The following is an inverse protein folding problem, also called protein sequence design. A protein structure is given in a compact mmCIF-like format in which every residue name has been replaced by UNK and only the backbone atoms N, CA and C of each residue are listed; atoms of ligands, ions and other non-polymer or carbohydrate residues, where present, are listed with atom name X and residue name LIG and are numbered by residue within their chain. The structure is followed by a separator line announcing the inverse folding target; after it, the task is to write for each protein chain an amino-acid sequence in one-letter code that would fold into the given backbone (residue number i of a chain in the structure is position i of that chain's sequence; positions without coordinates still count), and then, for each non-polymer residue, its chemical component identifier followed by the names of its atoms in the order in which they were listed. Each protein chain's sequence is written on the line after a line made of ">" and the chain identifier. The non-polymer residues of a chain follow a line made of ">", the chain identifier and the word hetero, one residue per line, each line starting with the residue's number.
data_IF_742019951830
#
_entry.id   IF_742019951830
#
_cell.length_a   1.000
_cell.length_b   1.000
_cell.length_c   1.000
_cell.angle_alpha   90.00
_cell.angle_beta   90.00
_cell.angle_gamma   90.00
#
_symmetry.space_group_name_H-M   'P 1'
#
loop_
_entity.id
_entity.type
_entity.pdbx_description
1 polymer ?
#
# COMPACT_ATOMS: atom_id res chain seq x y z
N UNK A 1 -32.21 20.95 55.42
CA UNK A 1 -30.71 21.47 54.24
C UNK A 1 -29.41 20.70 55.51
N UNK A 2 -28.28 20.30 54.54
CA UNK A 2 -26.87 20.31 55.39
C UNK A 2 -25.99 21.04 55.21
N UNK A 3 -25.45 21.01 56.38
CA UNK A 3 -24.02 22.21 56.45
C UNK A 3 -23.03 22.19 55.51
N UNK A 4 -22.92 21.30 54.28
CA UNK A 4 -22.39 21.81 53.13
C UNK A 4 -23.15 21.89 52.17
N UNK A 5 -24.41 23.18 52.61
CA UNK A 5 -24.92 23.99 51.54
C UNK A 5 -26.02 23.44 50.80
N UNK A 6 -26.34 21.67 50.91
CA UNK A 6 -27.29 21.11 50.38
C UNK A 6 -28.83 21.45 50.49
N UNK A 7 -29.64 20.68 49.85
CA UNK A 7 -30.84 21.63 50.26
C UNK A 7 -31.81 20.65 49.66
N UNK A 8 -32.80 19.81 50.24
CA UNK A 8 -33.81 18.68 49.93
C UNK A 8 -34.92 19.49 49.53
N UNK A 9 -35.52 19.79 48.58
CA UNK A 9 -36.80 19.95 48.00
C UNK A 9 -37.50 18.98 47.54
N UNK A 10 -38.78 19.34 47.67
CA UNK A 10 -39.81 18.61 47.29
C UNK A 10 -40.00 19.28 45.37
N UNK A 11 -40.45 18.13 44.61
CA UNK A 11 -40.86 18.33 43.13
C UNK A 11 -42.32 16.93 43.00
N UNK A 12 -42.85 17.82 41.78
CA UNK A 12 -43.62 16.83 41.43
C UNK A 12 -43.57 15.31 40.43
N UNK A 13 -41.99 15.14 40.89
CA UNK A 13 -41.43 13.60 40.27
C UNK A 13 -40.54 13.07 41.89
N UNK A 14 -40.95 13.95 42.86
CA UNK A 14 -40.66 13.39 44.48
C UNK A 14 -39.79 14.42 44.98
N UNK A 15 -38.61 13.81 45.75
CA UNK A 15 -37.67 14.44 46.61
C UNK A 15 -36.43 14.59 46.04
N UNK A 16 -36.03 15.90 45.51
CA UNK A 16 -33.95 15.74 45.24
C UNK A 16 -33.68 16.73 46.26
N UNK A 17 -32.68 16.67 45.75
CA UNK A 17 -31.47 18.04 46.28
C UNK A 17 -30.82 18.82 45.73
N UNK A 18 -30.68 19.90 45.87
CA UNK A 18 -30.08 20.99 45.27
C UNK A 18 -28.73 22.11 46.20
N UNK A 19 -27.91 22.60 45.39
CA UNK A 19 -26.88 23.35 46.01
C UNK A 19 -26.72 24.43 45.19
N UNK A 20 -27.29 25.88 45.41
CA UNK A 20 -27.40 27.10 44.74
C UNK A 20 -26.13 27.70 44.87
N UNK A 21 -25.26 27.77 45.80
CA UNK A 21 -24.43 28.55 45.70
C UNK A 21 -22.99 27.07 45.31
N UNK A 22 -23.47 25.51 44.76
CA UNK A 22 -22.41 24.79 44.73
C UNK A 22 -21.31 24.36 45.96
N UNK A 23 -20.63 23.12 46.03
CA UNK A 23 -19.78 22.10 46.79
C UNK A 23 -18.62 22.60 46.75
N UNK A 24 -17.41 23.11 47.81
CA UNK A 24 -16.60 22.92 47.93
C UNK A 24 -15.51 21.59 47.71
N UNK A 25 -14.57 21.96 46.84
CA UNK A 25 -14.16 20.73 47.26
C UNK A 25 -12.22 20.64 46.97
N UNK A 26 -11.62 20.26 47.65
CA UNK A 26 -9.79 19.98 47.53
C UNK A 26 -9.56 18.78 46.25
N UNK A 27 -9.16 19.45 45.21
CA UNK A 27 -8.70 18.65 44.03
C UNK A 27 -7.49 18.58 44.12
N UNK A 28 -6.64 17.25 43.77
CA UNK A 28 -5.20 17.40 43.14
C UNK A 28 -5.31 18.34 41.87
N UNK A 29 -3.87 17.87 41.41
CA UNK A 29 -3.67 18.23 39.56
C UNK A 29 -4.64 17.57 38.86
N UNK A 30 -5.21 18.54 38.10
CA UNK A 30 -5.82 18.29 36.65
C UNK A 30 -6.22 18.93 35.73
N UNK A 31 -6.63 18.85 34.33
CA UNK A 31 -6.98 19.42 33.49
C UNK A 31 -8.25 20.10 33.59
N UNK A 32 -8.97 21.17 33.28
CA UNK A 32 -9.54 21.45 32.56
C UNK A 32 -9.97 21.74 31.22
N UNK A 33 -11.41 21.69 30.97
CA UNK A 33 -11.77 21.73 29.28
C UNK A 33 -13.45 22.77 29.56
N UNK A 34 -13.23 22.64 28.36
CA UNK A 34 -14.83 24.11 28.16
C UNK A 34 -16.01 23.58 28.25
N UNK A 35 -16.29 21.73 27.76
CA UNK A 35 -17.24 21.31 28.05
C UNK A 35 -16.88 19.80 28.83
N UNK A 36 -18.15 19.15 29.34
CA UNK A 36 -17.44 17.76 30.00
C UNK A 36 -17.12 16.63 29.10
N UNK A 37 -15.99 17.05 28.11
CA UNK A 37 -15.32 15.97 27.26
C UNK A 37 -13.89 16.23 27.60
N UNK A 38 -13.41 15.07 27.18
CA UNK A 38 -11.85 15.27 27.27
C UNK A 38 -11.22 15.64 26.00
N UNK A 39 -12.11 15.83 25.05
CA UNK A 39 -12.38 16.32 23.55
C UNK A 39 -11.91 17.57 23.13
N UNK A 40 -12.54 18.51 24.44
CA UNK A 40 -12.97 20.20 24.31
C UNK A 40 -11.40 20.14 24.74
N UNK A 41 -11.79 21.91 24.42
CA UNK A 41 -10.35 22.56 24.37
C UNK A 41 -10.15 22.96 25.80
N UNK A 42 -9.16 22.52 25.83
CA UNK A 42 -8.15 22.54 27.51
C UNK A 42 -7.95 23.76 28.02
N UNK A 43 -8.30 23.98 28.97
CA UNK A 43 -8.33 25.63 29.66
C UNK A 43 -7.02 26.11 30.10
N UNK A 44 -7.06 27.51 30.56
CA UNK A 44 -5.74 27.19 31.19
C UNK A 44 -4.38 27.30 30.45
N UNK A 45 -4.63 27.71 29.02
CA UNK A 45 -3.57 27.92 28.34
C UNK A 45 -2.71 26.45 28.29
N UNK A 46 -3.70 25.48 28.79
CA UNK A 46 -3.21 23.63 28.56
C UNK A 46 -2.08 23.64 29.59
N UNK A 47 -2.50 24.13 31.04
CA UNK A 47 -1.30 23.77 31.87
C UNK A 47 -2.40 23.50 33.11
N UNK A 48 -2.02 22.80 33.89
CA UNK A 48 -2.80 22.12 34.71
C UNK A 48 -3.26 23.05 35.55
N UNK A 49 -4.55 22.80 36.11
CA UNK A 49 -4.78 23.25 37.82
C UNK A 49 -4.00 22.49 38.76
N UNK A 50 -3.00 23.31 39.43
CA UNK A 50 -2.34 22.53 40.73
C UNK A 50 -3.58 22.61 41.91
N UNK A 51 -2.84 21.81 42.89
CA UNK A 51 -3.47 21.21 44.19
C UNK A 51 -4.26 22.19 45.07
N UNK A 52 -5.75 23.07 44.79
CA UNK A 52 -6.38 23.59 45.51
C UNK A 52 -7.77 23.47 45.56
N UNK A 53 -8.63 24.00 46.37
CA UNK A 53 -10.32 24.28 46.61
C UNK A 53 -10.65 24.55 45.76
N UNK A 54 -11.95 24.11 45.22
CA UNK A 54 -12.95 24.43 43.75
C UNK A 54 -13.82 24.35 44.15
N UNK A 55 -14.92 25.50 43.76
CA UNK A 55 -16.33 25.46 44.11
C UNK A 55 -17.15 24.58 42.91
N UNK A 56 -17.45 22.98 42.80
CA UNK A 56 -18.04 22.54 42.32
C UNK A 56 -19.45 23.14 42.09
N UNK A 57 -19.58 23.47 41.02
CA UNK A 57 -21.48 24.06 40.48
C UNK A 57 -22.85 23.17 40.21
N UNK A 58 -21.62 22.09 39.34
CA UNK A 58 -22.78 20.58 38.46
C UNK A 58 -22.00 19.52 38.48
N UNK A 59 -22.15 18.80 38.06
CA UNK A 59 -21.99 17.25 37.75
C UNK A 59 -22.79 16.40 36.40
N UNK A 60 -21.96 15.94 36.20
CA UNK A 60 -22.63 14.37 35.07
C UNK A 60 -22.71 13.07 35.79
N UNK A 61 -23.83 12.18 35.38
CA UNK A 61 -23.58 10.78 35.88
C UNK A 61 -22.31 9.86 35.80
N UNK A 62 -21.35 10.52 34.44
CA UNK A 62 -20.18 9.78 34.22
C UNK A 62 -19.30 10.55 34.68
N UNK A 63 -18.79 10.99 35.98
CA UNK A 63 -18.07 11.65 36.43
C UNK A 63 -17.31 13.18 36.28
N UNK A 64 -17.74 13.32 35.29
CA UNK A 64 -17.40 15.02 35.44
C UNK A 64 -17.83 15.82 36.30
N UNK A 65 -17.10 17.16 36.77
CA UNK A 65 -17.24 17.87 37.40
C UNK A 65 -17.52 19.26 36.79
N UNK A 66 -17.80 20.20 37.20
CA UNK A 66 -18.46 21.58 36.60
C UNK A 66 -17.70 22.62 37.44
N UNK A 67 -17.08 23.34 37.58
CA UNK A 67 -16.70 24.50 38.24
C UNK A 67 -16.21 25.68 37.82
N UNK A 68 -16.02 26.55 38.99
CA UNK A 68 -15.91 28.07 38.40
C UNK A 68 -14.46 28.41 38.35
N UNK A 69 -14.04 29.37 37.29
CA UNK A 69 -12.88 29.36 37.10
C UNK A 69 -12.69 31.08 36.84
N UNK A 70 -11.46 32.08 36.78
CA UNK A 70 -11.54 32.73 36.02
C UNK A 70 -11.42 33.09 34.87
N UNK A 71 -11.61 31.80 34.05
CA UNK A 71 -11.85 31.72 32.34
C UNK A 71 -13.17 31.89 32.49
N UNK A 72 -14.27 31.73 33.05
CA UNK A 72 -15.72 31.25 33.27
C UNK A 72 -15.95 29.39 33.92
N UNK A 73 -17.02 29.35 33.68
CA UNK A 73 -17.52 27.89 34.19
C UNK A 73 -16.25 27.01 33.11
N UNK A 74 -15.64 25.87 34.03
CA UNK A 74 -15.12 24.68 33.12
C UNK A 74 -15.47 23.46 33.95
N UNK A 75 -15.05 22.44 33.27
CA UNK A 75 -15.46 21.00 33.49
C UNK A 75 -13.81 19.98 33.79
N UNK A 76 -13.94 19.39 34.75
CA UNK A 76 -13.00 18.16 34.97
C UNK A 76 -13.59 16.76 35.32
N UNK A 77 -12.61 16.20 35.04
CA UNK A 77 -13.25 14.89 35.54
C UNK A 77 -11.88 14.14 36.13
N UNK A 78 -12.24 13.63 37.81
CA UNK A 78 -11.14 13.64 38.43
C UNK A 78 -10.99 12.05 38.60
N UNK A 79 -11.76 11.00 37.61
CA UNK A 79 -11.12 9.75 37.64
C UNK A 79 -10.89 9.84 35.83
N UNK A 80 -10.84 10.33 35.62
CA UNK A 80 -9.68 10.47 33.94
C UNK A 80 -8.07 9.99 34.18
N UNK A 81 -8.08 8.85 34.04
CA UNK A 81 -6.31 8.76 33.99
C UNK A 81 -5.66 9.42 32.79
N UNK A 82 -4.69 10.34 32.84
CA UNK A 82 -3.72 10.56 32.52
C UNK A 82 -2.66 9.74 32.05
N UNK A 83 -1.70 9.75 30.87
CA UNK A 83 -1.00 9.01 30.08
C UNK A 83 -0.05 10.43 29.57
N UNK A 84 1.67 10.23 29.54
CA UNK A 84 2.03 10.60 28.71
C UNK A 84 2.93 9.79 28.01
N UNK A 85 2.66 10.18 26.75
CA UNK A 85 3.21 9.45 25.56
C UNK A 85 4.48 10.04 24.62
N UNK A 86 5.94 9.90 24.78
CA UNK A 86 6.71 10.75 24.77
C UNK A 86 7.20 10.07 22.97
N UNK A 87 6.68 9.74 22.33
CA UNK A 87 6.89 9.56 21.03
C UNK A 87 5.51 9.84 19.98
N UNK A 88 5.85 10.19 18.99
CA UNK A 88 4.72 10.31 17.71
C UNK A 88 4.25 8.71 17.69
N UNK A 89 2.74 8.97 17.32
CA UNK A 89 1.79 7.66 17.31
C UNK A 89 0.96 8.10 16.77
N UNK A 90 -0.53 7.27 15.92
CA UNK A 90 -1.28 7.21 15.21
C UNK A 90 -2.85 7.08 16.46
N UNK A 91 -3.09 7.74 16.25
CA UNK A 91 -5.03 7.49 16.85
C UNK A 91 -5.72 6.97 15.72
N UNK A 92 -6.52 5.69 16.03
CA UNK A 92 -7.32 4.90 15.60
C UNK A 92 -8.92 5.22 15.76
N UNK A 93 -9.69 5.43 14.56
CA UNK A 93 -11.30 4.95 14.95
C UNK A 93 -11.71 4.15 16.12
N UNK A 94 -11.15 3.16 15.15
CA UNK A 94 -11.38 1.66 16.62
C UNK A 94 -10.34 1.07 17.16
N UNK A 95 -10.08 0.18 18.16
CA UNK A 95 -8.97 -0.56 18.32
C UNK A 95 -8.71 -1.38 17.46
N UNK A 96 -8.19 -1.08 16.33
CA UNK A 96 -7.53 -2.08 15.59
C UNK A 96 -6.66 -0.99 14.52
N UNK A 97 -5.31 -1.82 14.32
CA UNK A 97 -4.42 -0.93 13.78
C UNK A 97 -4.53 -1.33 12.15
N UNK A 98 -6.06 -1.87 11.58
CA UNK A 98 -6.59 -1.33 9.99
C UNK A 98 -7.59 -0.35 10.50
N UNK A 99 -7.85 0.17 11.59
CA UNK A 99 -9.06 1.22 11.17
C UNK A 99 -8.39 2.39 10.87
N UNK A 100 -9.46 2.83 10.33
CA UNK A 100 -9.07 4.25 10.02
C UNK A 100 -8.47 5.61 10.50
N UNK A 101 -7.27 5.58 10.25
CA UNK A 101 -6.56 6.45 11.23
C UNK A 101 -7.13 8.16 11.35
N UNK A 102 -7.22 8.76 12.43
CA UNK A 102 -7.86 10.01 12.67
C UNK A 102 -7.03 11.03 12.59
N UNK A 103 -6.81 12.20 12.81
CA UNK A 103 -6.07 13.47 12.63
C UNK A 103 -6.32 13.03 10.96
N UNK A 104 -6.87 13.37 10.17
CA UNK A 104 -6.94 13.02 8.21
C UNK A 104 -5.42 12.29 8.30
N UNK A 105 -5.56 11.06 8.66
CA UNK A 105 -4.12 9.83 8.78
C UNK A 105 -2.94 10.48 8.83
N UNK A 106 -2.86 11.84 9.70
CA UNK A 106 -1.50 12.12 10.59
C UNK A 106 -1.35 11.61 11.77
N UNK A 107 0.25 11.25 12.11
CA UNK A 107 0.64 11.23 13.48
C UNK A 107 -0.26 11.76 14.54
N UNK A 108 0.05 12.02 15.81
CA UNK A 108 0.18 12.62 17.06
C UNK A 108 1.15 13.43 17.74
N UNK A 109 1.90 14.20 17.68
CA UNK A 109 3.42 14.71 18.48
C UNK A 109 3.09 13.92 20.05
N UNK A 110 4.77 13.98 20.54
CA UNK A 110 4.44 13.90 21.90
C UNK A 110 3.58 14.59 22.97
N UNK A 111 2.89 14.03 23.58
CA UNK A 111 1.73 14.75 24.23
C UNK A 111 1.51 14.20 25.44
N UNK A 112 0.48 14.59 26.47
CA UNK A 112 -0.27 14.02 27.43
C UNK A 112 -1.88 13.21 26.66
N UNK A 113 -2.52 12.47 27.35
CA UNK A 113 -3.54 11.95 26.73
C UNK A 113 -4.26 11.28 27.92
N UNK A 114 -5.60 12.14 27.80
CA UNK A 114 -6.87 11.44 28.83
C UNK A 114 -7.39 9.91 28.48
N UNK A 115 -7.28 9.04 29.59
CA UNK A 115 -7.64 7.68 29.12
C UNK A 115 -8.65 7.73 30.08
N UNK A 116 -10.08 7.11 28.88
CA UNK A 116 -11.28 7.01 29.25
C UNK A 116 -11.75 5.51 29.59
N UNK A 117 -11.05 4.64 28.36
CA UNK A 117 -10.89 3.08 28.31
C UNK A 117 -9.37 2.29 28.38
N UNK A 118 -9.40 1.23 28.99
CA UNK A 118 -8.16 0.24 28.77
C UNK A 118 -9.05 -1.08 28.11
N UNK A 119 -8.10 -1.75 27.34
CA UNK A 119 -8.01 -3.09 26.36
C UNK A 119 -6.85 -3.75 27.16
N UNK A 120 -6.94 -5.19 27.64
CA UNK A 120 -6.23 -6.03 28.09
C UNK A 120 -5.22 -6.37 27.00
N UNK A 121 -5.22 -5.88 25.49
CA UNK A 121 -4.40 -6.09 24.69
C UNK A 121 -3.44 -4.56 24.35
N UNK A 122 -3.80 -3.53 25.20
CA UNK A 122 -3.01 -2.72 25.09
C UNK A 122 -3.44 -1.50 24.80
N UNK A 123 -5.01 -1.29 24.19
CA UNK A 123 -5.54 -0.78 23.34
C UNK A 123 -6.11 -0.17 24.54
N UNK A 124 -5.81 1.75 24.16
CA UNK A 124 -6.71 3.05 25.23
C UNK A 124 -7.28 3.52 24.15
N UNK A 125 -8.70 3.96 24.83
CA UNK A 125 -9.58 5.05 24.41
C UNK A 125 -9.08 6.50 24.97
N UNK A 126 -8.92 7.14 24.31
CA UNK A 126 -8.31 8.38 24.39
C UNK A 126 -9.16 9.55 23.78
N UNK A 127 -8.99 10.50 24.54
CA UNK A 127 -9.77 11.68 24.04
C UNK A 127 -8.98 12.58 23.00
N UNK A 128 -9.38 13.22 21.62
CA UNK A 128 -8.81 14.15 20.84
C UNK A 128 -9.76 15.22 20.18
N UNK A 129 -9.27 15.79 19.33
CA UNK A 129 -10.31 17.51 19.25
C UNK A 129 -11.22 16.51 18.04
N UNK A 130 -11.03 15.45 17.40
CA UNK A 130 -12.09 14.65 17.00
C UNK A 130 -13.17 14.17 17.46
N UNK A 131 -13.05 13.57 18.85
CA UNK A 131 -13.56 13.19 20.10
C UNK A 131 -13.04 11.71 20.08
N UNK A 132 -13.74 10.59 20.59
CA UNK A 132 -13.23 9.78 21.27
C UNK A 132 -12.21 8.65 20.21
N UNK A 133 -11.64 8.78 20.10
CA UNK A 133 -9.91 7.37 19.62
C UNK A 133 -9.53 6.64 20.22
N UNK A 134 -8.92 5.43 19.88
CA UNK A 134 -8.07 4.17 20.04
C UNK A 134 -6.56 4.69 20.02
N UNK A 135 -5.55 4.52 20.68
CA UNK A 135 -4.06 4.77 20.59
C UNK A 135 -3.37 3.05 21.03
N UNK A 136 -2.47 2.79 20.54
CA UNK A 136 -1.72 1.55 21.08
C UNK A 136 -0.34 2.07 21.29
N UNK A 137 0.50 2.47 21.78
CA UNK A 137 1.62 3.62 21.80
C UNK A 137 2.70 2.31 21.47
N UNK A 138 2.65 1.10 22.29
CA UNK A 138 3.47 0.08 22.77
C UNK A 138 3.06 -1.09 21.52
N UNK A 139 2.22 -1.16 20.49
CA UNK A 139 1.57 -1.85 19.74
C UNK A 139 0.95 -3.36 21.00
N UNK A 140 0.38 -4.19 20.02
CA UNK A 140 0.28 -5.38 20.36
C UNK A 140 0.39 -6.81 20.30
N UNK A 141 1.27 -7.54 21.71
CA UNK A 141 1.31 -9.14 21.24
C UNK A 141 0.27 -9.60 20.33
N UNK A 142 0.49 -10.17 19.04
CA UNK A 142 -0.35 -11.37 18.88
C UNK A 142 0.22 -12.26 18.16
N UNK A 143 -0.48 -13.59 18.35
CA UNK A 143 -0.11 -14.88 17.98
C UNK A 143 -0.03 -14.90 16.71
N UNK A 144 0.30 -15.24 15.80
CA UNK A 144 0.05 -15.47 14.56
C UNK A 144 0.18 -16.96 14.00
N UNK A 145 -0.62 -17.23 13.68
CA UNK A 145 -1.08 -18.84 13.74
C UNK A 145 -0.82 -19.38 12.43
N UNK A 146 -0.06 -18.88 11.41
CA UNK A 146 -0.14 -19.30 9.89
C UNK A 146 1.49 -18.60 9.19
N UNK A 147 2.26 -19.30 8.30
CA UNK A 147 3.34 -19.01 7.81
C UNK A 147 2.79 -17.34 7.17
N UNK A 148 3.68 -16.96 7.06
CA UNK A 148 3.89 -15.45 5.99
C UNK A 148 5.23 -15.14 5.47
N UNK A 149 4.97 -14.07 4.29
CA UNK A 149 5.99 -13.22 3.99
C UNK A 149 5.96 -11.69 5.09
N UNK A 150 6.89 -11.21 5.04
CA UNK A 150 7.02 -10.03 5.52
C UNK A 150 7.82 -9.18 4.47
N UNK A 151 7.36 -7.97 4.28
CA UNK A 151 7.95 -6.95 3.34
C UNK A 151 8.69 -5.61 3.68
N UNK A 152 8.98 -4.91 3.02
CA UNK A 152 9.78 -3.91 3.42
C UNK A 152 8.98 -2.43 3.19
N UNK A 153 7.85 -2.77 2.75
CA UNK A 153 6.94 -1.91 2.70
C UNK A 153 5.45 -2.30 2.41
N UNK A 154 4.41 -1.31 2.85
CA UNK A 154 2.79 -2.32 2.69
C UNK A 154 2.51 -2.35 1.72
N UNK A 155 3.16 -3.56 0.39
CA UNK A 155 2.89 -3.29 -0.60
C UNK A 155 3.61 -4.92 -1.07
N UNK A 156 2.59 -5.33 -1.75
CA UNK A 156 3.33 -7.31 -2.00
C UNK A 156 4.31 -6.82 -3.42
N UNK A 157 4.55 -5.76 -3.92
CA UNK A 157 5.82 -5.60 -5.09
C UNK A 157 6.42 -5.06 -4.06
N UNK A 158 6.56 -4.94 -2.98
CA UNK A 158 8.21 -4.67 -2.69
C UNK A 158 8.89 -5.64 -2.20
N UNK A 159 10.26 -5.84 -2.01
CA UNK A 159 11.51 -6.39 -1.80
C UNK A 159 10.91 -7.34 -0.37
N UNK A 160 10.40 -8.71 -0.66
CA UNK A 160 10.55 -9.25 0.91
C UNK A 160 11.33 -9.77 1.88
N UNK A 161 10.85 -9.38 3.14
CA UNK A 161 11.96 -8.94 4.16
C UNK A 161 12.86 -10.60 4.26
N UNK A 162 13.32 -11.18 5.41
CA UNK A 162 14.23 -12.64 5.43
C UNK A 162 14.35 -12.74 4.74
N UNK A 163 15.81 -12.65 3.87
CA UNK A 163 16.05 -13.10 2.38
C UNK A 163 14.63 -13.54 1.22
N UNK A 164 13.85 -13.23 1.41
CA UNK A 164 11.95 -13.98 0.68
C UNK A 164 11.73 -15.44 1.58
N UNK A 165 12.57 -15.89 2.93
CA UNK A 165 11.68 -16.71 3.65
C UNK A 165 10.72 -16.61 3.88
N UNK A 166 9.80 -17.71 4.84
CA UNK A 166 8.73 -17.31 5.51
C UNK A 166 8.46 -17.48 6.68
N UNK A 167 7.84 -16.48 7.48
CA UNK A 167 8.54 -16.35 9.24
C UNK A 167 7.16 -17.56 9.00
N UNK A 168 7.72 -18.03 10.56
CA UNK A 168 6.47 -19.81 10.97
C UNK A 168 5.33 -18.55 12.34
N UNK A 169 4.78 -19.86 12.45
CA UNK A 169 3.42 -19.00 13.46
C UNK A 169 4.60 -19.03 14.84
N UNK A 170 4.59 -17.62 15.31
CA UNK A 170 4.73 -17.45 16.40
C UNK A 170 3.96 -16.02 17.06
N UNK A 171 4.35 -15.68 17.88
CA UNK A 171 4.00 -14.44 18.47
C UNK A 171 4.59 -13.10 17.80
N UNK A 172 3.97 -11.88 17.23
CA UNK A 172 4.49 -10.83 16.93
C UNK A 172 3.71 -9.69 17.33
N UNK A 173 4.89 -8.82 17.54
CA UNK A 173 4.16 -7.25 18.52
C UNK A 173 3.73 -6.66 16.87
N UNK A 174 2.52 -6.06 16.67
CA UNK A 174 2.22 -5.10 15.94
C UNK A 174 1.81 -3.91 16.24
N UNK A 175 2.17 -3.17 15.62
CA UNK A 175 2.83 -1.40 15.83
C UNK A 175 2.06 -0.41 14.72
N UNK A 176 1.36 -0.89 13.69
CA UNK A 176 0.56 0.03 12.59
C UNK A 176 -0.01 -1.03 12.06
N UNK A 177 -0.50 -0.25 10.96
CA UNK A 177 -1.34 -1.18 9.75
C UNK A 177 -2.28 0.10 8.66
N UNK A 178 -2.69 -0.35 7.89
CA UNK A 178 -3.38 0.13 6.78
C UNK A 178 -4.86 -0.01 6.54
N UNK A 179 -5.54 0.54 6.08
CA UNK A 179 -7.10 -0.16 6.08
C UNK A 179 -7.14 -1.20 4.87
N UNK A 180 -6.17 -1.54 3.96
CA UNK A 180 -5.80 -2.43 3.24
C UNK A 180 -5.41 -3.48 3.59
N UNK A 181 -5.62 -3.92 5.06
CA UNK A 181 -5.14 -4.86 5.83
C UNK A 181 -4.03 -5.58 6.15
N UNK A 182 -3.01 -4.57 5.97
CA UNK A 182 -1.57 -4.71 5.90
C UNK A 182 -1.01 -4.05 7.40
N UNK A 183 -0.15 -4.89 8.38
CA UNK A 183 -0.04 -4.98 9.54
C UNK A 183 1.57 -4.91 9.40
N UNK A 184 1.77 -3.58 10.17
CA UNK A 184 3.39 -3.75 10.62
C UNK A 184 3.78 -4.14 12.03
N UNK A 185 4.94 -5.08 12.22
CA UNK A 185 5.20 -5.89 12.95
C UNK A 185 6.52 -5.71 13.50
N UNK A 186 7.09 -6.19 14.34
CA UNK A 186 8.64 -5.86 14.49
C UNK A 186 8.92 -7.52 14.63
N UNK A 187 10.12 -7.38 13.84
CA UNK A 187 11.30 -8.33 13.41
C UNK A 187 12.10 -8.36 14.01
N UNK A 188 13.29 -9.40 13.89
CA UNK A 188 14.31 -9.47 14.29
C UNK A 188 15.40 -8.89 13.11
N UNK A 189 14.56 -8.26 12.00
CA UNK A 189 14.91 -7.26 11.17
C UNK A 189 14.76 -5.96 11.41
N UNK A 190 14.07 -5.17 12.42
CA UNK A 190 13.44 -4.11 12.62
C UNK A 190 12.04 -4.23 12.37
N UNK A 191 11.23 -3.55 12.16
CA UNK A 191 9.68 -3.44 11.65
C UNK A 191 9.22 -3.69 9.95
N UNK A 192 8.52 -4.38 10.20
CA UNK A 192 8.26 -5.40 8.23
C UNK A 192 6.72 -4.80 8.32
N UNK A 193 6.52 -5.15 6.72
CA UNK A 193 4.95 -5.18 6.80
C UNK A 193 4.33 -6.83 6.43
N UNK A 194 3.18 -7.20 6.98
CA UNK A 194 2.53 -8.29 6.77
C UNK A 194 1.58 -8.17 5.93
N UNK A 195 0.62 -9.04 5.04
CA UNK A 195 -0.79 -9.01 4.78
C UNK A 195 -0.86 -10.26 4.78
N UNK A 196 -1.89 -11.15 6.04
CA UNK A 196 -2.21 -12.29 6.17
C UNK A 196 -3.26 -13.05 5.43
N UNK A 197 -4.42 -11.91 4.85
CA UNK A 197 -5.54 -11.78 3.91
C UNK A 197 -5.49 -11.56 3.06
N UNK A 198 -4.61 -11.38 2.46
CA UNK A 198 -4.65 -10.38 1.17
C UNK A 198 -5.45 -8.96 0.93
N UNK A 199 -5.00 -8.37 0.15
CA UNK A 199 -5.84 -6.86 -0.02
C UNK A 199 -7.04 -7.28 -1.49
N UNK A 200 -8.27 -6.55 -1.58
CA UNK A 200 -9.43 -6.61 -2.38
C UNK A 200 -8.78 -5.37 -2.60
N UNK A 201 -8.55 -5.54 -3.94
CA UNK A 201 -8.25 -4.81 -5.04
C UNK A 201 -9.17 -4.54 -6.35
N UNK A 202 -9.41 -3.32 -6.98
CA UNK A 202 -10.74 -3.10 -8.06
C UNK A 202 -9.40 -3.02 -8.91
N UNK A 203 -9.62 -4.50 -10.48
CA UNK A 203 -9.09 -4.22 -11.50
C UNK A 203 -10.00 -2.80 -12.15
N UNK A 204 -9.49 -1.77 -13.01
CA UNK A 204 -10.42 -1.33 -13.77
C UNK A 204 -10.18 -1.26 -15.49
N UNK A 205 -9.62 -2.41 -15.34
CA UNK A 205 -9.27 -2.69 -17.11
C UNK A 205 -9.14 -4.37 -16.91
N UNK A 206 -9.41 -4.66 -18.32
CA UNK A 206 -9.14 -6.06 -18.88
C UNK A 206 -7.86 -6.59 -18.82
N UNK A 207 -7.52 -7.70 -18.55
CA UNK A 207 -6.19 -8.65 -18.51
C UNK A 207 -5.90 -9.98 -18.45
N UNK A 208 -4.44 -10.30 -18.91
CA UNK A 208 -4.43 -11.70 -18.40
C UNK A 208 -4.02 -12.31 -16.82
N UNK A 209 -4.22 -13.57 -16.84
CA UNK A 209 -3.86 -14.31 -15.72
C UNK A 209 -2.68 -15.41 -16.17
N UNK A 210 -2.09 -15.79 -15.27
CA UNK A 210 -0.90 -16.60 -15.65
C UNK A 210 -0.75 -17.30 -14.97
N UNK A 211 -0.29 -18.79 -15.20
CA UNK A 211 -0.24 -19.73 -13.93
C UNK A 211 0.88 -19.37 -13.55
N UNK A 212 1.98 -18.67 -14.05
CA UNK A 212 3.19 -18.44 -13.24
C UNK A 212 4.08 -17.12 -13.80
N UNK A 213 4.42 -16.10 -12.80
CA UNK A 213 4.67 -14.96 -12.99
C UNK A 213 5.71 -14.64 -13.84
N UNK A 214 5.39 -15.13 -14.81
CA UNK A 214 5.92 -14.76 -16.60
C UNK A 214 5.16 -14.94 -17.59
N UNK A 215 5.45 -14.06 -18.62
CA UNK A 215 4.56 -13.66 -19.95
C UNK A 215 4.44 -15.21 -20.84
N UNK A 216 5.55 -15.80 -20.60
CA UNK A 216 5.44 -17.28 -21.48
C UNK A 216 5.34 -18.10 -20.33
N UNK A 217 4.03 -18.01 -19.49
CA UNK A 217 3.45 -19.22 -18.84
C UNK A 217 2.26 -19.35 -19.72
N UNK A 218 1.52 -20.42 -19.41
CA UNK A 218 0.01 -20.91 -19.73
C UNK A 218 -0.86 -19.65 -19.23
N UNK A 219 -1.42 -19.01 -20.23
CA UNK A 219 -2.82 -18.18 -19.77
C UNK A 219 -3.91 -19.22 -19.07
N UNK A 220 -4.15 -18.26 -17.72
CA UNK A 220 -5.76 -18.56 -17.24
C UNK A 220 -6.71 -18.47 -18.26
N UNK A 221 -8.26 -18.88 -17.59
CA UNK A 221 -9.30 -18.42 -18.10
C UNK A 221 -9.43 -18.72 -19.62
N UNK A 222 -8.52 -20.27 -19.83
CA UNK A 222 -8.51 -20.91 -21.61
C UNK A 222 -7.87 -19.35 -22.28
N UNK A 223 -7.03 -18.58 -21.75
CA UNK A 223 -6.41 -17.84 -22.53
C UNK A 223 -7.66 -16.37 -22.75
N UNK A 224 -8.57 -16.50 -22.17
CA UNK A 224 -9.57 -14.96 -22.51
C UNK A 224 -9.08 -14.20 -21.39
N UNK A 225 -9.16 -12.39 -21.70
CA UNK A 225 -9.23 -11.74 -20.62
C UNK A 225 -10.27 -12.09 -19.72
N UNK A 226 -9.87 -11.20 -18.56
CA UNK A 226 -10.90 -11.55 -17.52
C UNK A 226 -10.75 -9.75 -17.30
N UNK A 227 -12.41 -9.73 -16.99
CA UNK A 227 -13.19 -8.05 -17.42
C UNK A 227 -12.52 -7.52 -15.93
N UNK A 228 -12.74 -5.91 -15.98
CA UNK A 228 -12.66 -5.17 -14.49
C UNK A 228 -13.37 -5.76 -13.26
N UNK A 229 -12.81 -6.04 -12.25
CA UNK A 229 -13.62 -6.85 -11.18
C UNK A 229 -12.73 -6.68 -9.88
N UNK A 230 -13.24 -7.26 -8.80
CA UNK A 230 -12.34 -6.96 -7.42
C UNK A 230 -11.47 -8.64 -7.30
N UNK A 231 -10.29 -8.24 -7.13
CA UNK A 231 -9.43 -9.50 -7.00
C UNK A 231 -9.17 -9.54 -5.74
N UNK A 232 -8.46 -10.38 -4.75
CA UNK A 232 -8.52 -10.57 -3.87
C UNK A 232 -6.25 -10.78 -4.14
N UNK A 233 -5.69 -10.00 -3.88
CA UNK A 233 -4.54 -9.98 -4.05
C UNK A 233 -3.71 -10.92 -2.94
N UNK A 234 -2.81 -11.59 -3.03
CA UNK A 234 -2.05 -12.17 -1.73
C UNK A 234 -0.15 -12.78 -1.86
N UNK A 235 0.11 -12.06 -2.92
CA UNK A 235 1.43 -12.23 -2.65
C UNK A 235 1.68 -11.17 -4.06
N UNK A 236 3.03 -11.23 -4.07
CA UNK A 236 3.66 -10.20 -5.47
C UNK A 236 5.35 -10.06 -5.64
N UNK A 237 5.83 -9.55 -6.16
CA UNK A 237 7.38 -9.64 -7.29
C UNK A 237 7.58 -8.27 -7.00
N UNK A 238 8.51 -8.10 -7.37
CA UNK A 238 9.13 -6.50 -7.14
C UNK A 238 9.60 -6.32 -9.15
N UNK A 239 9.42 -7.00 -9.81
CA UNK A 239 9.14 -7.11 -10.75
C UNK A 239 7.85 -6.70 -11.55
N UNK A 240 6.65 -6.64 -10.70
CA UNK A 240 5.44 -6.35 -10.44
C UNK A 240 4.39 -7.41 -10.46
N UNK A 241 4.97 -8.53 -10.77
CA UNK A 241 3.38 -9.54 -10.70
C UNK A 241 2.90 -9.49 -9.63
N UNK A 242 1.44 -9.77 -9.66
CA UNK A 242 0.78 -9.90 -8.38
C UNK A 242 -0.23 -11.44 -8.53
N UNK A 243 0.09 -11.98 -7.64
CA UNK A 243 -0.64 -13.28 -7.18
C UNK A 243 -2.04 -12.64 -7.07
N UNK A 244 -3.14 -13.32 -7.79
CA UNK A 244 -4.68 -13.06 -7.28
C UNK A 244 -5.09 -14.43 -7.16
N UNK A 245 -6.60 -14.10 -6.21
CA UNK A 245 -7.11 -15.73 -6.13
C UNK A 245 -8.24 -15.38 -7.26
N UNK A 246 -8.41 -16.58 -7.87
CA UNK A 246 -9.57 -16.68 -8.88
C UNK A 246 -10.51 -18.04 -8.73
N UNK A 247 -11.49 -18.24 -9.14
CA UNK A 247 -12.06 -19.69 -9.38
C UNK A 247 -11.09 -20.08 -9.55
N UNK A 248 -10.48 -20.64 -10.53
CA UNK A 248 -9.01 -21.82 -11.19
C UNK A 248 -8.24 -21.80 -10.21
N UNK A 249 -8.37 -21.34 -9.24
CA UNK A 249 -7.21 -20.87 -7.85
C UNK A 249 -6.19 -20.09 -8.01
N UNK A 250 -5.32 -20.07 -7.51
CA UNK A 250 -4.22 -18.72 -7.89
C UNK A 250 -3.51 -18.72 -8.61
N UNK A 251 -3.33 -17.34 -9.75
CA UNK A 251 -2.75 -16.81 -11.04
C UNK A 251 -2.06 -15.74 -11.18
N UNK A 252 -0.98 -15.35 -11.41
CA UNK A 252 -0.49 -14.30 -12.02
C UNK A 252 -0.90 -13.06 -12.67
N UNK A 253 -0.83 -12.01 -12.50
CA UNK A 253 -1.20 -11.01 -13.36
C UNK A 253 0.08 -10.18 -13.31
N UNK A 254 0.36 -9.40 -14.37
CA UNK A 254 1.50 -7.94 -14.11
C UNK A 254 0.48 -6.48 -14.95
N UNK A 255 0.10 -6.06 -13.83
CA UNK A 255 -1.09 -4.54 -14.23
C UNK A 255 0.13 -3.66 -15.26
N UNK A 256 1.66 -4.11 -14.87
CA UNK A 256 2.13 -2.92 -15.85
C UNK A 256 2.22 -2.80 -17.22
N UNK A 257 1.26 -4.37 -17.75
CA UNK A 257 0.85 -4.63 -18.65
C UNK A 257 0.32 -3.47 -19.28
N UNK A 258 0.03 -2.13 -20.12
CA UNK A 258 -0.50 -0.93 -20.72
C UNK A 258 -0.99 -2.25 -22.01
N UNK A 259 -2.33 -2.71 -21.56
CA UNK A 259 -3.17 -2.80 -23.02
C UNK A 259 -3.51 -1.92 -23.93
N UNK A 260 -2.46 -1.17 -24.55
CA UNK A 260 -2.46 -0.82 -25.82
C UNK A 260 -1.36 -1.46 -26.46
N UNK A 261 -1.73 -2.44 -26.77
CA UNK A 261 -1.23 -3.29 -28.38
C UNK A 261 -0.09 -3.87 -28.07
N UNK A 262 0.71 -3.67 -27.16
CA UNK A 262 2.06 -4.11 -26.78
C UNK A 262 2.33 -6.03 -26.15
N UNK A 263 1.29 -6.25 -25.93
CA UNK A 263 1.00 -7.53 -25.22
C UNK A 263 0.48 -8.68 -26.15
N UNK A 264 -0.09 -8.33 -27.36
CA UNK A 264 -0.27 -9.04 -28.60
C UNK A 264 1.40 -9.21 -29.38
N UNK A 265 2.20 -7.87 -29.32
CA UNK A 265 3.66 -8.12 -29.96
C UNK A 265 4.61 -9.02 -29.43
N UNK A 266 4.83 -9.42 -27.91
CA UNK A 266 5.30 -10.21 -27.15
C UNK A 266 4.56 -11.57 -27.54
N UNK A 267 3.61 -11.78 -27.74
CA UNK A 267 3.28 -12.67 -27.26
C UNK A 267 3.37 -13.37 -29.20
N UNK A 268 3.21 -12.61 -30.37
CA UNK A 268 3.15 -13.02 -31.32
C UNK A 268 4.29 -13.29 -32.09
N UNK A 269 5.51 -12.57 -31.39
CA UNK A 269 6.81 -12.48 -31.35
C UNK A 269 7.23 -14.29 -30.54
N UNK A 270 6.76 -14.63 -29.42
CA UNK A 270 7.60 -15.99 -28.71
C UNK A 270 6.62 -16.94 -29.40
N UNK A 271 5.75 -16.82 -30.70
CA UNK A 271 5.19 -17.95 -31.05
C UNK A 271 5.94 -17.60 -32.47
N UNK A 272 7.05 -17.18 -32.56
CA UNK A 272 8.10 -17.38 -33.93
C UNK A 272 9.54 -17.49 -33.66
N UNK A 273 9.08 -17.85 -32.06
CA UNK A 273 10.75 -19.08 -31.63
C UNK A 273 11.07 -19.85 -32.76
N UNK A 274 12.29 -20.32 -32.55
CA UNK A 274 12.60 -21.33 -33.32
C UNK A 274 12.51 -20.89 -35.24
N UNK A 275 11.89 -20.41 -35.99
CA UNK A 275 11.72 -20.24 -37.02
C UNK A 275 13.03 -20.08 -37.74
N UNK A 276 13.18 -20.27 -39.11
CA UNK A 276 14.75 -20.12 -39.73
C UNK A 276 14.52 -18.32 -40.25
N UNK A 277 15.80 -17.90 -40.15
CA UNK A 277 16.54 -17.10 -40.41
C UNK A 277 16.51 -16.94 -42.61
N UNK A 278 15.65 -16.07 -42.49
CA UNK A 278 16.37 -16.04 -44.29
C UNK A 278 16.24 -14.61 -44.69
N UNK A 279 17.52 -13.61 -45.47
CA UNK A 279 17.50 -12.30 -45.59
C UNK A 279 16.21 -12.25 -46.49
N UNK A 280 15.96 -10.66 -46.03
CA UNK A 280 14.47 -10.31 -46.98
C UNK A 280 13.33 -10.78 -46.76
N UNK A 281 12.78 -12.11 -45.77
CA UNK A 281 11.53 -12.53 -45.92
C UNK A 281 10.96 -11.89 -44.53
N UNK A 282 9.58 -11.91 -44.42
CA UNK A 282 9.02 -11.20 -43.32
C UNK A 282 7.62 -12.02 -42.78
N UNK A 283 7.77 -13.34 -42.96
CA UNK A 283 7.22 -14.40 -42.21
C UNK A 283 6.21 -15.09 -43.39
N UNK A 284 4.95 -15.91 -43.01
CA UNK A 284 5.19 -16.39 -41.75
C UNK A 284 6.54 -17.46 -41.26
N UNK A 285 6.81 -18.24 -42.20
CA UNK A 285 7.38 -19.18 -42.36
C UNK A 285 9.02 -19.13 -42.04
N UNK A 286 9.53 -17.89 -42.12
CA UNK A 286 10.95 -17.22 -41.92
C UNK A 286 11.16 -15.86 -41.84
N UNK A 287 12.16 -14.89 -41.30
CA UNK A 287 12.27 -14.07 -41.36
C UNK A 287 13.22 -13.50 -41.33
N UNK A 288 14.25 -12.39 -41.95
CA UNK A 288 15.21 -11.53 -41.52
C UNK A 288 14.75 -10.46 -40.14
N UNK A 289 15.90 -9.95 -39.22
CA UNK A 289 15.35 -9.15 -38.55
C UNK A 289 14.79 -8.26 -38.30
N UNK A 290 14.66 -7.70 -39.36
CA UNK A 290 13.15 -6.06 -40.25
C UNK A 290 12.27 -6.74 -40.16
N UNK A 291 12.03 -7.96 -40.71
CA UNK A 291 10.87 -8.82 -41.22
C UNK A 291 10.36 -9.31 -40.44
N UNK A 292 10.74 -9.75 -39.22
CA UNK A 292 10.31 -10.51 -37.51
C UNK A 292 9.45 -9.11 -37.62
N UNK A 293 10.03 -7.51 -37.36
CA UNK A 293 9.74 -6.47 -36.66
C UNK A 293 8.18 -6.21 -37.39
N UNK A 294 8.65 -5.98 -38.68
CA UNK A 294 7.43 -6.03 -39.56
C UNK A 294 6.42 -6.85 -38.95
N UNK A 295 6.53 -7.90 -39.49
CA UNK A 295 5.36 -9.10 -39.19
C UNK A 295 4.76 -8.89 -37.84
N UNK A 296 5.49 -9.07 -36.44
CA UNK A 296 5.19 -8.58 -35.38
C UNK A 296 4.04 -7.76 -35.16
N UNK A 297 4.49 -6.75 -35.45
CA UNK A 297 3.78 -5.35 -35.20
C UNK A 297 2.57 -5.23 -36.04
N UNK A 298 2.84 -5.39 -37.14
CA UNK A 298 1.60 -5.51 -38.09
C UNK A 298 0.59 -6.07 -37.80
N UNK A 299 0.67 -7.36 -36.96
CA UNK A 299 -0.07 -8.26 -37.16
C UNK A 299 -0.74 -7.77 -35.62
N UNK A 300 -0.09 -6.44 -35.10
CA UNK A 300 -0.50 -6.24 -33.59
C UNK A 300 -1.53 -4.65 -34.13
N UNK A 301 -1.66 -4.79 -35.21
CA UNK A 301 -2.36 -3.62 -35.36
C UNK A 301 -1.66 -1.90 -35.78
N UNK A 302 -0.07 -2.03 -35.92
CA UNK A 302 0.60 -0.79 -35.87
C UNK A 302 0.60 -0.71 -37.44
N UNK A 303 0.39 0.32 -37.99
CA UNK A 303 0.25 0.92 -38.84
C UNK A 303 2.11 1.74 -39.47
N UNK A 304 2.86 0.49 -40.03
CA UNK A 304 3.93 0.53 -40.01
C UNK A 304 4.38 -0.48 -41.41
N UNK A 305 5.47 0.13 -42.41
CA UNK A 305 6.24 -0.40 -43.53
C UNK A 305 7.48 -1.59 -43.59
N UNK A 306 7.10 -2.13 -44.15
CA UNK A 306 8.65 -2.94 -44.19
C UNK A 306 9.64 -2.32 -44.81
N UNK A 307 10.79 -2.05 -43.81
CA UNK A 307 11.84 -0.96 -44.56
C UNK A 307 12.85 -1.64 -43.26
N UNK A 308 14.20 -1.28 -43.82
CA UNK A 308 15.26 -1.45 -42.95
C UNK A 308 15.27 -1.21 -41.46
N UNK A 309 16.69 -1.59 -40.77
CA UNK A 309 17.00 -1.20 -39.61
C UNK A 309 16.78 0.04 -39.43
N UNK A 310 18.32 0.71 -39.61
CA UNK A 310 18.33 2.04 -39.77
C UNK A 310 16.87 3.14 -40.03
N UNK A 311 15.80 2.14 -40.86
CA UNK A 311 14.80 3.16 -41.20
C UNK A 311 13.56 2.86 -40.22
N UNK A 312 13.92 1.74 -39.74
CA UNK A 312 13.17 1.61 -38.30
C UNK A 312 13.40 2.81 -37.46
N UNK A 313 14.44 2.27 -37.19
CA UNK A 313 15.35 3.74 -35.85
C UNK A 313 15.34 4.95 -36.22
N UNK A 314 15.14 5.03 -37.41
CA UNK A 314 14.48 6.99 -37.88
C UNK A 314 13.24 6.75 -37.66
N UNK A 315 12.19 6.02 -37.56
CA UNK A 315 10.91 6.49 -37.16
C UNK A 315 10.22 6.24 -35.87
N UNK A 316 11.11 5.39 -35.13
CA UNK A 316 10.52 4.65 -33.28
C UNK A 316 11.13 6.24 -32.42
N UNK A 317 10.43 6.40 -31.07
CA UNK A 317 10.61 7.45 -30.38
C UNK A 317 11.95 6.81 -29.05
N UNK A 318 12.79 7.05 -29.29
CA UNK A 318 14.24 6.55 -28.26
C UNK A 318 13.68 6.76 -26.98
N UNK A 319 13.79 5.38 -26.23
CA UNK A 319 13.52 5.95 -24.75
C UNK A 319 14.68 5.46 -23.64
N UNK A 320 14.76 5.60 -22.61
CA UNK A 320 15.81 4.81 -21.56
C UNK A 320 15.48 3.78 -20.59
N UNK A 321 13.88 3.78 -20.22
CA UNK A 321 13.58 2.78 -19.57
C UNK A 321 12.67 1.67 -20.21
N UNK A 322 12.79 0.34 -21.24
CA UNK A 322 12.16 0.00 -21.86
C UNK A 322 11.24 -1.03 -20.88
N UNK A 323 9.89 -1.51 -21.72
CA UNK A 323 8.90 -2.45 -21.02
C UNK A 323 8.52 -3.31 -22.40
N UNK A 324 8.57 -5.08 -21.74
CA UNK A 324 8.28 -5.61 -22.90
C UNK A 324 7.42 -5.15 -23.81
N UNK A 325 7.81 -5.51 -25.23
CA UNK A 325 7.41 -5.43 -26.51
C UNK A 325 7.63 -4.18 -26.87
N UNK A 326 8.80 -3.04 -26.65
CA UNK A 326 9.80 -2.25 -27.05
C UNK A 326 10.84 -2.92 -28.17
N UNK A 327 11.66 -2.26 -28.49
CA UNK A 327 12.71 -2.53 -29.33
C UNK A 327 13.80 -2.54 -28.90
N UNK A 328 14.85 -3.44 -29.10
CA UNK A 328 15.93 -3.07 -28.90
C UNK A 328 16.91 -2.98 -29.90
N UNK A 329 17.63 -1.79 -30.20
CA UNK A 329 18.36 -1.97 -31.48
C UNK A 329 19.99 -2.16 -31.46
N UNK A 330 20.47 -2.76 -31.85
CA UNK A 330 21.96 -2.90 -31.90
C UNK A 330 22.55 -2.37 -33.28
N UNK A 331 24.23 -2.03 -33.04
CA UNK A 331 24.47 -1.42 -34.33
C UNK A 331 26.22 -2.28 -34.93
N UNK A 332 26.34 -1.81 -35.73
CA UNK A 332 27.77 -2.39 -36.36
C UNK A 332 28.11 -3.98 -35.99
N UNK A 333 26.52 -4.54 -36.44
CA UNK A 333 26.75 -6.06 -36.51
C UNK A 333 27.28 -6.39 -37.85
N UNK A 334 26.45 -6.75 -39.38
CA UNK A 334 27.18 -6.61 -40.35
C UNK A 334 26.81 -5.73 -41.14
N UNK A 335 26.58 -4.33 -40.68
CA UNK A 335 26.97 -3.15 -41.50
C UNK A 335 27.09 -2.02 -40.73
N UNK A 336 27.70 -0.74 -40.82
CA UNK A 336 28.25 0.18 -40.13
C UNK A 336 26.58 0.98 -39.56
N UNK A 337 26.02 1.33 -38.20
CA UNK A 337 25.44 1.79 -37.70
C UNK A 337 24.37 0.85 -37.77
N UNK A 338 22.86 1.48 -37.31
CA UNK A 338 21.87 0.62 -36.94
C UNK A 338 22.28 -0.77 -38.00
N UNK A 339 22.13 -1.76 -37.43
CA UNK A 339 22.40 -3.25 -38.24
C UNK A 339 21.46 -4.29 -38.06
N UNK A 340 21.06 -4.60 -36.30
CA UNK A 340 20.07 -5.37 -36.22
C UNK A 340 18.96 -4.80 -34.84
N UNK A 341 17.94 -5.73 -34.74
CA UNK A 341 16.85 -4.95 -34.05
C UNK A 341 16.28 -6.48 -33.58
N UNK A 342 15.56 -6.48 -32.01
CA UNK A 342 15.15 -7.55 -31.83
C UNK A 342 13.37 -6.60 -30.75
N UNK A 343 12.61 -7.45 -29.79
CA UNK A 343 11.53 -6.94 -29.21
C UNK A 343 12.19 -7.66 -27.86
N UNK A 344 12.28 -6.75 -27.05
CA UNK A 344 12.39 -6.64 -25.11
C UNK A 344 11.43 -7.40 -24.58
N UNK A 345 11.69 -8.25 -23.93
CA UNK A 345 10.49 -9.25 -23.40
C UNK A 345 10.78 -9.25 -21.12
N UNK A 346 11.44 -8.36 -21.14
CA UNK A 346 11.46 -7.56 -19.65
C UNK A 346 12.93 -8.29 -19.43
N UNK A 347 13.25 -8.52 -17.89
CA UNK A 347 14.12 -8.89 -17.07
C UNK A 347 15.74 -8.89 -17.85
N UNK A 348 16.34 -8.30 -18.27
CA UNK A 348 16.86 -8.01 -19.66
C UNK A 348 16.91 -9.28 -21.22
N UNK A 349 15.99 -9.65 -21.19
CA UNK A 349 15.99 -10.35 -22.46
C UNK A 349 15.24 -9.46 -23.58
N UNK A 350 15.57 -10.00 -24.87
CA UNK A 350 14.88 -9.44 -26.45
C UNK A 350 14.66 -10.93 -26.69
N UNK A 351 13.91 -11.23 -27.79
CA UNK A 351 13.73 -12.53 -28.99
C UNK A 351 13.80 -11.34 -30.43
N UNK A 352 14.71 -12.18 -31.09
CA UNK A 352 14.85 -11.62 -32.61
C UNK A 352 15.03 -12.76 -33.54
N UNK A 353 15.20 -12.62 -34.48
CA UNK A 353 15.67 -13.32 -35.92
C UNK A 353 17.46 -12.90 -36.06
N UNK A 354 18.59 -14.36 -35.71
CA UNK A 354 19.22 -13.89 -35.23
C UNK A 354 20.34 -13.77 -36.42
N UNK A 355 20.51 -14.64 -37.27
CA UNK A 355 20.90 -15.35 -38.19
C UNK A 355 20.37 -16.45 -38.82
N UNK A 356 21.19 -16.58 -39.63
CA UNK A 356 20.67 -18.23 -40.87
C UNK A 356 20.77 -19.54 -40.26
N UNK A 357 21.82 -19.48 -39.37
CA UNK A 357 22.21 -20.28 -38.41
C UNK A 357 21.26 -20.95 -37.31
N UNK A 358 20.85 -20.16 -36.89
CA UNK A 358 20.38 -19.61 -34.90
C UNK A 358 18.75 -19.44 -35.54
N UNK A 359 18.71 -18.76 -36.69
CA UNK A 359 16.95 -18.23 -36.52
C UNK A 359 16.31 -17.27 -35.60
N UNK A 360 14.88 -17.41 -35.33
CA UNK A 360 14.43 -16.51 -34.05
C UNK A 360 14.59 -17.09 -32.79
N UNK A 361 15.67 -16.56 -32.51
CA UNK A 361 15.82 -17.03 -30.41
C UNK A 361 16.04 -15.88 -29.86
N UNK A 362 15.86 -16.24 -28.44
CA UNK A 362 16.09 -14.83 -27.22
C UNK A 362 17.49 -15.21 -26.75
N UNK A 363 17.26 -14.00 -26.35
CA UNK A 363 18.80 -13.16 -26.13
C UNK A 363 19.12 -12.35 -24.80
N UNK A 364 20.14 -12.47 -24.19
CA UNK A 364 20.37 -11.72 -22.93
C UNK A 364 21.00 -10.38 -23.18
N UNK A 365 20.62 -9.25 -23.15
CA UNK A 365 21.17 -7.69 -23.45
C UNK A 365 22.32 -7.45 -22.71
N UNK A 366 22.71 -8.51 -21.28
CA UNK A 366 24.13 -8.16 -20.99
C UNK A 366 24.98 -9.02 -21.35
N UNK A 367 24.76 -10.03 -22.11
CA UNK A 367 25.29 -10.96 -23.11
C UNK A 367 26.57 -9.83 -23.78
N UNK A 368 27.58 -10.26 -23.78
CA UNK A 368 29.52 -9.57 -24.24
C UNK A 368 28.41 -8.95 -25.85
N UNK A 369 28.47 -10.00 -26.26
CA UNK A 369 27.78 -9.53 -27.75
C UNK A 369 26.91 -8.48 -27.52
N UNK A 370 25.66 -8.78 -27.62
CA UNK A 370 24.55 -7.42 -26.88
C UNK A 370 25.15 -6.22 -26.61
N UNK A 371 25.96 -6.20 -25.96
CA UNK A 371 26.55 -5.15 -24.90
C UNK A 371 27.65 -4.26 -25.90
N UNK A 372 28.42 -5.05 -26.75
CA UNK A 372 29.30 -4.41 -27.88
C UNK A 372 28.60 -3.36 -28.64
N UNK A 373 27.54 -4.22 -29.28
CA UNK A 373 26.83 -4.17 -30.45
C UNK A 373 25.27 -2.82 -29.96
N UNK A 374 24.94 -2.93 -29.05
CA UNK A 374 23.93 -2.26 -28.06
C UNK A 374 24.08 -0.98 -28.59
N UNK A 375 22.70 -0.12 -29.55
CA UNK A 375 22.13 0.69 -29.94
C UNK A 375 21.44 1.66 -28.67
N UNK A 376 20.36 1.14 -28.49
CA UNK A 376 19.56 1.57 -27.29
C UNK A 376 18.62 0.49 -27.52
N UNK A 377 16.91 1.34 -26.52
CA UNK A 377 15.95 1.28 -26.82
C UNK A 377 15.01 2.11 -27.70
N UNK A 378 13.54 1.81 -27.85
CA UNK A 378 13.21 2.21 -28.32
C UNK A 378 11.62 1.83 -28.84
N UNK A 379 10.53 2.55 -29.14
CA UNK A 379 9.25 2.27 -29.15
C UNK A 379 8.15 2.70 -30.35
N UNK A 380 7.58 2.14 -31.33
CA UNK A 380 6.74 2.47 -32.07
C UNK A 380 5.53 3.35 -31.39
N UNK A 381 5.28 4.15 -31.74
CA UNK A 381 3.96 4.70 -31.58
C UNK A 381 2.80 4.25 -32.49
N UNK A 382 1.26 4.11 -31.60
CA UNK A 382 0.64 3.21 -33.01
C UNK A 382 -0.48 4.06 -33.33
#
# INVERSE_FOLDING_TARGET
>A
KRDNGWWKIETWEGPVWINLNGEERVMGDFYAYDEPSLSSKVANAGAKYGRQTFRIVDGTTDGWLKFKTWEGEKWMNPAAEQITVNKTIYAYNEPSFNAKKANYGAPFNPQNWGVVERKENGWMKVSTYEGYKWINPDGEERFINKSFYAYNEASFNAAKANAGALYNPQNFRVVDGTTSGWLKVKTWEGEKWMNLDGEERFINKSFYAYNEPSFSSAKANAGALYSPQNFRIIDGTTSGWLKIKTWEGDKWINLNQTDSGNSGVVDLALKQLGKPYVFGNSGPNSFDCSGFIYYVFKNNGYNIGRTSVAGYWGMVTKISDPQPGDLVFLQNTYKAGPSHLGIYLGNGEYIHAADETTGVIKSKINSSYTQKHFLGYARFSK
#
